data_IF_468241654475
#
_entry.id   IF_468241654475
#
_cell.length_a   1.000
_cell.length_b   1.000
_cell.length_c   1.000
_cell.angle_alpha   90.00
_cell.angle_beta   90.00
_cell.angle_gamma   90.00
#
_symmetry.space_group_name_H-M   'P 1'
#
loop_
_entity.id
_entity.type
_entity.pdbx_description
1 polymer ?
#
# COMPACT_ATOMS: atom_id res chain seq x y z
N UNK A 1 34.15 -5.43 -3.72
CA UNK A 1 33.40 -6.24 -3.83
C UNK A 1 31.85 -5.99 -3.93
N UNK A 2 31.25 -6.96 -4.88
CA UNK A 2 29.94 -6.80 -5.42
C UNK A 2 28.99 -7.19 -3.69
N UNK A 3 28.32 -6.21 -3.49
CA UNK A 3 27.56 -5.86 -1.99
C UNK A 3 26.20 -7.36 -2.25
N UNK A 4 26.54 -8.24 -1.16
CA UNK A 4 25.91 -9.38 -0.71
C UNK A 4 24.54 -8.95 -0.63
N UNK A 5 23.48 -9.41 -1.66
CA UNK A 5 22.21 -9.10 -1.96
C UNK A 5 21.35 -9.93 -1.08
N UNK A 6 21.14 -9.20 0.13
CA UNK A 6 20.30 -9.88 0.92
C UNK A 6 19.11 -10.64 0.57
N UNK A 7 17.96 -11.62 0.51
CA UNK A 7 16.90 -11.85 0.50
C UNK A 7 16.27 -12.31 1.48
N UNK A 8 15.13 -12.33 2.03
CA UNK A 8 13.88 -13.15 2.85
C UNK A 8 13.11 -13.44 1.62
N UNK A 9 12.53 -14.56 1.42
CA UNK A 9 11.72 -15.31 0.58
C UNK A 9 9.88 -14.72 1.18
N UNK A 10 9.96 -14.40 2.26
CA UNK A 10 8.67 -14.11 3.25
C UNK A 10 8.82 -12.62 3.47
N UNK A 11 9.16 -12.14 3.23
CA UNK A 11 9.74 -10.44 3.41
C UNK A 11 7.85 -9.78 2.77
N UNK A 12 8.02 -9.56 1.37
CA UNK A 12 6.75 -9.57 1.54
C UNK A 12 5.69 -9.81 1.63
N UNK A 13 5.17 -10.96 2.00
CA UNK A 13 3.93 -11.65 3.12
C UNK A 13 3.82 -10.97 4.64
N UNK A 14 5.62 -10.78 5.10
CA UNK A 14 5.53 -10.16 6.20
C UNK A 14 5.21 -8.71 6.40
N UNK A 15 5.43 -8.05 5.47
CA UNK A 15 5.40 -6.75 4.99
C UNK A 15 3.61 -6.02 4.59
N UNK A 16 3.15 -7.48 3.96
CA UNK A 16 1.56 -7.29 4.06
C UNK A 16 0.48 -7.14 5.24
N UNK A 17 1.02 -8.38 6.06
CA UNK A 17 0.94 -7.84 7.35
C UNK A 17 0.64 -7.08 8.33
N UNK A 18 2.45 -6.59 8.34
CA UNK A 18 1.83 -4.95 9.09
C UNK A 18 1.48 -4.27 8.41
N UNK A 19 1.76 -4.02 7.10
CA UNK A 19 0.24 -3.22 6.48
C UNK A 19 -1.23 -2.95 6.56
N UNK A 20 -1.73 -4.52 6.82
CA UNK A 20 -2.60 -4.72 7.33
C UNK A 20 -2.93 -4.54 8.97
N UNK A 21 -2.20 -4.61 9.38
CA UNK A 21 -2.57 -3.79 10.96
C UNK A 21 -2.12 -2.17 11.13
N UNK A 22 -1.25 -1.37 9.92
CA UNK A 22 -1.83 -0.09 10.19
C UNK A 22 -3.25 0.19 9.72
N UNK A 23 -3.94 -0.29 8.82
CA UNK A 23 -4.90 -0.13 8.15
C UNK A 23 -5.64 -0.60 9.52
N UNK A 24 -6.20 -1.65 10.44
CA UNK A 24 -6.51 -1.58 11.17
C UNK A 24 -6.85 -0.59 12.56
N UNK A 25 -5.55 -0.01 12.47
CA UNK A 25 -5.32 0.59 13.52
C UNK A 25 -5.57 2.10 13.52
N UNK A 26 -5.88 1.85 12.29
CA UNK A 26 -6.18 3.70 11.53
C UNK A 26 -5.23 4.42 11.30
N UNK A 27 -4.15 3.85 11.12
CA UNK A 27 -2.75 4.31 10.85
C UNK A 27 -2.11 4.33 9.99
N UNK A 28 -1.28 5.89 9.34
CA UNK A 28 -0.93 5.94 7.95
C UNK A 28 -1.80 5.96 6.92
N UNK A 29 -2.84 6.32 6.55
CA UNK A 29 -3.99 6.45 5.59
C UNK A 29 -3.66 8.16 5.58
N UNK A 30 -3.24 8.01 3.95
CA UNK A 30 -3.36 9.65 3.05
C UNK A 30 -4.30 9.73 1.90
N UNK A 31 -5.61 9.03 2.23
CA UNK A 31 -6.51 9.18 1.65
C UNK A 31 -7.96 8.79 1.88
N UNK A 32 -9.32 9.15 1.88
CA UNK A 32 -10.51 8.54 1.82
C UNK A 32 -10.70 7.87 0.48
N UNK A 33 -11.33 6.65 0.15
CA UNK A 33 -11.83 6.16 -1.02
C UNK A 33 -13.15 5.89 -0.51
N UNK A 34 -14.42 6.58 -1.67
CA UNK A 34 -15.54 6.71 -1.33
C UNK A 34 -16.22 6.07 -2.03
N UNK A 35 -16.72 4.94 -1.75
CA UNK A 35 -17.73 3.73 -2.64
C UNK A 35 -19.25 4.18 -2.29
N UNK A 36 -20.15 4.32 -3.06
CA UNK A 36 -21.53 4.30 -2.54
C UNK A 36 -21.60 5.12 -1.46
N UNK A 37 -21.20 6.19 -0.90
CA UNK A 37 -21.27 7.02 0.14
C UNK A 37 -20.74 6.24 1.30
N UNK A 38 -20.01 5.28 1.38
CA UNK A 38 -18.99 4.74 2.63
C UNK A 38 -17.63 5.37 2.08
N UNK A 39 -17.22 6.16 2.72
CA UNK A 39 -15.76 6.46 3.09
C UNK A 39 -14.71 4.88 3.88
N UNK A 40 -13.56 4.64 3.13
CA UNK A 40 -13.04 4.12 3.58
C UNK A 40 -10.95 4.63 3.51
N UNK A 41 -10.67 4.69 4.49
CA UNK A 41 -9.27 5.42 5.01
C UNK A 41 -8.59 4.11 4.01
N UNK A 42 -7.49 4.30 2.91
CA UNK A 42 -6.69 3.95 2.18
C UNK A 42 -5.74 4.49 2.63
N UNK A 43 -4.25 3.68 1.68
CA UNK A 43 -3.12 4.51 1.88
C UNK A 43 -2.82 4.27 0.10
N UNK A 44 -2.64 5.29 -0.61
CA UNK A 44 -2.73 6.01 -2.47
C UNK A 44 -1.58 4.72 -2.80
N UNK A 45 -0.62 4.58 -2.14
CA UNK A 45 0.32 3.30 -2.97
C UNK A 45 0.21 1.62 -2.83
N UNK A 46 -0.52 1.60 -1.88
CA UNK A 46 -0.85 0.20 -1.96
C UNK A 46 -2.31 0.26 -2.81
N UNK A 47 -3.18 1.17 -2.77
CA UNK A 47 -4.08 1.10 -4.07
C UNK A 47 -3.18 1.08 -5.58
N UNK A 48 -2.70 1.96 -5.57
CA UNK A 48 -1.80 1.92 -7.15
C UNK A 48 -1.14 0.51 -7.15
N UNK A 49 -0.63 -0.32 -6.56
CA UNK A 49 -0.05 -1.35 -6.42
C UNK A 49 -0.57 -2.20 -7.07
N UNK A 50 -2.08 -2.52 -6.49
CA UNK A 50 -2.82 -3.64 -6.36
C UNK A 50 -4.45 -3.15 -7.46
N UNK A 51 -4.43 -2.10 -8.04
CA UNK A 51 -5.48 -1.48 -8.73
C UNK A 51 -4.50 -1.00 -10.27
N UNK A 52 -4.74 -1.32 -11.41
CA UNK A 52 -4.49 -0.57 -12.40
C UNK A 52 -5.39 0.94 -12.41
N UNK A 53 -6.25 0.75 -12.59
CA UNK A 53 -7.02 1.75 -12.80
C UNK A 53 -6.72 3.14 -12.04
N UNK A 54 -6.34 2.91 -10.48
CA UNK A 54 -5.81 3.97 -9.59
C UNK A 54 -4.49 4.02 -9.72
N UNK A 55 -3.48 3.38 -10.62
CA UNK A 55 -2.28 3.86 -11.14
C UNK A 55 -2.12 4.20 -12.35
N UNK A 56 -3.17 4.35 -13.10
CA UNK A 56 -3.37 5.27 -14.13
C UNK A 56 -4.01 6.88 -13.73
N UNK A 57 -4.50 6.56 -12.79
CA UNK A 57 -4.98 8.18 -12.07
C UNK A 57 -4.60 8.72 -11.62
N UNK A 58 -2.72 8.55 -11.65
CA UNK A 58 -2.01 9.17 -11.19
C UNK A 58 -1.91 9.36 -9.51
N UNK A 59 -2.70 8.98 -8.72
CA UNK A 59 -3.02 8.86 -6.97
C UNK A 59 -1.76 8.61 -6.75
N UNK A 60 -1.10 7.75 -7.55
CA UNK A 60 0.39 7.55 -6.45
C UNK A 60 1.56 8.25 -6.79
N UNK A 61 1.85 8.91 -5.87
CA UNK A 61 2.98 9.78 -5.84
C UNK A 61 4.51 8.90 -5.84
N UNK A 62 5.51 9.77 -6.53
CA UNK A 62 6.65 8.93 -7.08
C UNK A 62 7.54 8.59 -5.74
N UNK A 63 8.04 7.58 -6.18
CA UNK A 63 8.91 6.49 -4.97
C UNK A 63 9.97 6.88 -4.90
#
# INVERSE_FOLDING_TARGET
>A
LPGSKVSDPQHSQKLLRVLRTFWQEQSFHDALLVVDGEELPVQKNILAAASPYIRSEGLAAPI
#
